data_IF_315769712458
#
_entry.id   IF_315769712458
#
_cell.length_a   1.000
_cell.length_b   1.000
_cell.length_c   1.000
_cell.angle_alpha   90.00
_cell.angle_beta   90.00
_cell.angle_gamma   90.00
#
_symmetry.space_group_name_H-M   'P 1'
#
loop_
_entity.id
_entity.type
_entity.pdbx_description
1 polymer ?
#
# COMPACT_ATOMS: atom_id res chain seq x y z
N UNK A 1 -18.73 -5.35 7.58
CA UNK A 1 -18.49 -4.63 7.16
C UNK A 1 -16.46 -4.99 7.66
N UNK A 2 -15.89 -5.13 6.87
CA UNK A 2 -14.60 -5.09 7.26
C UNK A 2 -13.57 -3.60 7.75
N UNK A 3 -12.84 -4.02 8.74
CA UNK A 3 -12.32 -2.91 9.60
C UNK A 3 -10.47 -3.00 9.35
N UNK A 4 -9.64 -2.10 8.85
CA UNK A 4 -8.27 -2.22 8.29
C UNK A 4 -7.71 -0.75 9.53
N UNK A 5 -6.96 -1.79 9.83
CA UNK A 5 -5.71 -0.37 10.25
C UNK A 5 -4.70 -0.15 9.44
N UNK A 6 -5.27 0.85 8.98
CA UNK A 6 -3.99 1.96 8.08
C UNK A 6 -2.68 1.89 8.62
N UNK A 7 -0.95 1.97 7.72
CA UNK A 7 0.01 1.98 8.14
C UNK A 7 0.14 3.51 8.64
N UNK A 8 1.17 4.01 9.13
CA UNK A 8 1.83 4.62 9.89
C UNK A 8 3.03 4.96 10.18
N UNK A 9 4.20 5.43 9.56
CA UNK A 9 5.67 5.04 9.16
C UNK A 9 5.89 5.78 10.41
N UNK A 10 6.70 5.21 11.64
CA UNK A 10 7.23 5.82 13.01
C UNK A 10 5.98 5.58 14.04
N UNK A 11 5.40 4.72 13.56
CA UNK A 11 4.03 4.61 14.97
C UNK A 11 3.52 3.21 14.96
N UNK A 12 3.17 2.73 13.24
CA UNK A 12 2.23 1.74 13.57
C UNK A 12 3.17 0.20 13.25
N UNK A 13 4.41 0.04 13.92
CA UNK A 13 5.35 -1.08 13.82
C UNK A 13 4.60 -2.54 14.21
N UNK A 14 5.16 -3.55 14.30
CA UNK A 14 5.12 -4.84 15.16
C UNK A 14 4.11 -4.50 16.46
N UNK A 15 5.09 -3.70 17.31
CA UNK A 15 4.85 -3.52 18.74
C UNK A 15 3.62 -3.19 18.81
N UNK A 16 3.62 -2.17 18.20
CA UNK A 16 2.16 -0.80 18.22
C UNK A 16 1.08 -2.37 17.45
N UNK A 17 0.82 -2.68 16.75
CA UNK A 17 -0.40 -3.60 16.13
C UNK A 17 -0.42 -4.64 16.87
N UNK A 18 0.64 -5.26 17.66
CA UNK A 18 0.30 -6.44 18.61
C UNK A 18 -0.20 -6.04 19.64
N UNK A 19 -0.05 -4.96 20.45
CA UNK A 19 -0.22 -4.35 21.45
C UNK A 19 -1.92 -3.70 21.58
N UNK A 20 -2.33 -3.20 20.13
CA UNK A 20 -3.59 -2.15 19.34
C UNK A 20 -4.39 -3.75 19.74
N UNK A 21 -3.90 -4.58 18.52
CA UNK A 21 -4.62 -5.90 18.67
C UNK A 21 -5.35 -6.80 19.86
N UNK A 22 -4.08 -6.91 20.78
CA UNK A 22 -4.51 -7.44 22.11
C UNK A 22 -5.45 -6.65 22.88
N UNK A 23 -5.42 -5.25 23.34
CA UNK A 23 -6.21 -4.47 23.70
C UNK A 23 -7.27 -4.01 23.48
N UNK A 24 -7.59 -3.97 21.75
CA UNK A 24 -8.64 -2.85 21.60
C UNK A 24 -9.18 -3.87 19.94
N UNK A 25 -8.19 -4.55 19.18
CA UNK A 25 -8.48 -5.01 18.10
C UNK A 25 -9.19 -6.33 17.49
N UNK A 26 -8.49 -7.28 18.83
CA UNK A 26 -9.27 -8.27 19.27
C UNK A 26 -10.56 -9.01 18.21
N UNK A 27 -10.21 -9.48 17.48
CA UNK A 27 -11.94 -9.77 16.61
C UNK A 27 -12.61 -8.42 15.99
N UNK A 28 -11.82 -7.67 15.96
CA UNK A 28 -12.79 -5.94 15.37
C UNK A 28 -11.67 -5.64 14.22
N UNK A 29 -10.70 -5.71 13.89
CA UNK A 29 -9.16 -5.59 12.97
C UNK A 29 -9.06 -6.88 12.25
N UNK A 30 -9.88 -6.69 10.81
CA UNK A 30 -9.44 -7.68 9.82
C UNK A 30 -8.67 -7.86 8.81
N UNK A 31 -7.66 -6.55 8.58
CA UNK A 31 -5.91 -6.70 8.22
C UNK A 31 -5.76 -5.65 9.05
N UNK A 32 -3.96 -5.61 9.44
CA UNK A 32 -3.13 -4.44 9.80
C UNK A 32 -2.14 -4.20 8.35
N UNK A 33 -1.85 -3.30 8.11
CA UNK A 33 -1.19 -2.57 7.11
C UNK A 33 -0.17 -1.88 8.00
N UNK A 34 1.21 -2.63 7.20
CA UNK A 34 2.58 -2.56 8.14
C UNK A 34 2.97 -1.26 7.71
N UNK A 35 3.42 -0.53 7.94
CA UNK A 35 5.14 1.03 7.73
C UNK A 35 5.28 0.12 6.56
N UNK A 36 5.39 0.99 5.49
CA UNK A 36 5.97 0.82 3.93
C UNK A 36 7.73 0.13 4.13
N UNK A 37 8.21 -0.86 3.32
CA UNK A 37 9.44 -1.58 3.04
C UNK A 37 9.83 -0.55 1.60
N UNK A 38 10.60 0.08 2.17
CA UNK A 38 11.96 0.65 0.29
C UNK A 38 12.81 -0.54 -0.04
N UNK A 39 12.59 -0.71 -0.96
CA UNK A 39 13.70 -1.58 -1.50
C UNK A 39 15.15 -0.69 -1.98
N UNK A 40 16.23 -1.04 -2.10
CA UNK A 40 17.43 -0.76 -1.99
C UNK A 40 17.82 -1.60 -3.46
N UNK A 41 18.81 -1.38 -3.63
CA UNK A 41 19.65 -1.57 -5.09
C UNK A 41 20.74 -2.54 -4.35
N UNK A 42 20.59 -3.05 -3.01
CA UNK A 42 21.44 -4.19 -2.31
C UNK A 42 20.50 -5.45 -2.70
N UNK A 43 18.98 -5.23 -2.76
CA UNK A 43 18.31 -6.61 -2.62
C UNK A 43 18.28 -7.11 -1.46
N UNK A 44 18.23 -6.07 -0.20
CA UNK A 44 18.16 -6.17 1.55
C UNK A 44 17.59 -5.72 2.20
N UNK A 45 16.54 -6.21 3.02
CA UNK A 45 15.77 -5.74 3.76
C UNK A 45 16.45 -4.81 5.27
N UNK A 46 16.31 -3.60 5.40
CA UNK A 46 17.17 -2.89 6.85
C UNK A 46 16.24 -3.71 8.01
N UNK A 47 17.34 -4.13 9.02
CA UNK A 47 17.59 -3.97 10.38
C UNK A 47 15.50 -4.13 11.30
N UNK A 48 15.53 -2.48 11.07
CA UNK A 48 13.90 -2.28 11.10
C UNK A 48 12.91 -2.97 10.36
N UNK A 49 13.39 -3.28 9.22
CA UNK A 49 12.26 -4.00 8.00
C UNK A 49 12.12 -4.98 8.66
N UNK A 50 12.76 -6.05 8.85
CA UNK A 50 13.01 -7.54 9.35
C UNK A 50 12.40 -7.47 10.27
N UNK A 51 12.86 -6.99 11.59
CA UNK A 51 11.40 -7.28 12.61
C UNK A 51 10.10 -6.82 12.30
N UNK A 52 10.43 -5.58 11.66
CA UNK A 52 8.54 -5.75 11.41
C UNK A 52 7.80 -6.63 10.56
N UNK A 53 8.39 -7.09 9.51
CA UNK A 53 8.17 -8.19 8.55
C UNK A 53 8.19 -10.07 9.24
N UNK A 54 9.32 -10.52 10.26
CA UNK A 54 9.29 -11.38 10.72
C UNK A 54 7.79 -11.58 11.53
N UNK A 55 7.62 -13.33 10.77
CA UNK A 55 6.29 -13.73 11.39
C UNK A 55 6.54 -14.05 13.07
N UNK A 56 7.68 -14.26 13.42
CA UNK A 56 7.98 -14.14 14.95
C UNK A 56 6.99 -13.24 15.89
N UNK A 57 7.21 -11.84 14.95
CA UNK A 57 6.80 -10.83 15.25
C UNK A 57 5.45 -10.27 15.40
N UNK A 58 5.03 -11.22 14.29
CA UNK A 58 3.40 -10.95 13.89
C UNK A 58 2.29 -12.09 13.98
N UNK A 59 2.16 -12.05 14.53
CA UNK A 59 0.79 -13.09 15.27
C UNK A 59 -0.98 -12.86 14.96
N UNK A 60 -0.43 -11.45 14.07
CA UNK A 60 -2.04 -11.04 13.52
C UNK A 60 -2.35 -10.92 12.11
N UNK A 61 -3.30 -10.71 11.61
CA UNK A 61 -3.03 -10.82 9.96
C UNK A 61 -2.78 -9.30 9.46
N UNK A 62 -1.10 -9.38 9.51
CA UNK A 62 -0.69 -8.30 8.71
C UNK A 62 0.22 -8.41 7.66
N UNK A 63 0.05 -7.23 6.61
CA UNK A 63 0.12 -7.07 5.22
C UNK A 63 1.14 -6.08 5.28
N UNK A 64 2.13 -6.58 4.55
CA UNK A 64 3.09 -6.19 4.28
C UNK A 64 2.76 -4.63 3.29
N UNK A 65 3.42 -3.41 2.92
CA UNK A 65 3.32 -2.56 2.34
C UNK A 65 4.75 -1.95 1.55
N UNK A 66 4.87 -1.87 0.40
CA UNK A 66 6.14 -1.51 -0.20
C UNK A 66 5.86 -0.40 -1.04
N UNK A 67 7.21 0.50 -1.02
CA UNK A 67 7.09 2.06 -1.25
C UNK A 67 7.94 1.94 -2.54
N UNK A 68 8.05 1.77 -3.84
CA UNK A 68 8.55 1.88 -4.84
C UNK A 68 7.92 2.37 -6.38
N UNK A 69 8.63 2.87 -7.39
CA UNK A 69 7.90 3.74 -8.28
C UNK A 69 8.26 2.47 -9.59
N UNK A 70 9.37 1.30 -8.88
CA UNK A 70 9.88 0.52 -10.36
C UNK A 70 9.10 -0.75 -10.06
N UNK A 71 8.76 -1.39 -10.94
CA UNK A 71 8.13 -2.82 -10.92
C UNK A 71 9.13 -3.68 -10.40
N UNK A 72 10.41 -3.65 -10.99
CA UNK A 72 11.03 -4.86 -10.39
C UNK A 72 11.20 -4.68 -9.54
N UNK A 73 11.33 -3.65 -8.62
CA UNK A 73 11.86 -3.32 -6.75
C UNK A 73 10.62 -4.15 -6.53
N UNK A 74 9.31 -4.13 -7.06
CA UNK A 74 7.76 -4.77 -6.04
C UNK A 74 8.37 -5.86 -6.05
N UNK A 75 8.42 -6.48 -7.44
CA UNK A 75 8.07 -8.12 -7.79
C UNK A 75 9.33 -8.76 -7.10
N UNK A 76 10.79 -8.28 -6.49
CA UNK A 76 11.68 -9.12 -6.30
C UNK A 76 11.27 -9.23 -4.40
N UNK A 77 10.77 -7.44 -3.97
CA UNK A 77 9.93 -7.74 -2.98
C UNK A 77 9.54 -8.73 -2.37
N UNK A 78 8.14 -9.07 -3.55
CA UNK A 78 7.01 -9.58 -3.16
C UNK A 78 7.15 -11.08 -3.12
N UNK A 79 9.23 -11.84 -4.21
CA UNK A 79 9.26 -13.05 -3.86
C UNK A 79 9.68 -13.32 -2.77
N UNK A 80 10.65 -12.27 -2.16
CA UNK A 80 10.94 -12.30 -0.60
C UNK A 80 9.93 -11.96 0.35
N UNK A 81 9.13 -11.79 0.20
CA UNK A 81 8.42 -11.56 1.35
C UNK A 81 7.18 -12.76 1.47
N UNK A 82 7.18 -13.36 -0.06
CA UNK A 82 5.99 -14.65 -0.11
C UNK A 82 7.15 -15.77 0.34
N UNK A 83 8.44 -15.92 -0.09
CA UNK A 83 9.21 -17.20 -0.24
C UNK A 83 9.39 -17.34 1.27
N UNK A 84 10.06 -16.46 1.77
CA UNK A 84 11.18 -16.20 2.95
C UNK A 84 10.06 -15.73 4.41
N UNK A 85 9.30 -15.24 4.09
CA UNK A 85 8.02 -14.71 5.12
C UNK A 85 6.77 -15.66 5.15
N UNK A 86 5.91 -15.83 4.03
CA UNK A 86 4.99 -16.54 3.78
C UNK A 86 3.93 -15.23 3.76
N UNK A 87 3.93 -14.32 3.54
CA UNK A 87 3.50 -13.45 3.03
C UNK A 87 2.30 -13.62 1.50
N UNK A 88 1.13 -13.96 1.58
CA UNK A 88 0.26 -13.87 0.44
C UNK A 88 -0.26 -12.63 0.03
N UNK A 89 -0.17 -11.66 0.65
CA UNK A 89 -0.73 -10.14 -0.28
C UNK A 89 0.38 -9.46 0.11
N UNK A 90 0.34 -8.09 -0.76
CA UNK A 90 1.16 -7.38 -0.61
C UNK A 90 0.92 -5.81 -1.09
N UNK A 91 0.66 -5.04 -0.18
CA UNK A 91 0.28 -3.64 -0.53
C UNK A 91 1.56 -2.86 -1.08
N UNK A 92 1.00 -1.87 -2.57
CA UNK A 92 1.92 -1.42 -3.29
C UNK A 92 1.27 0.25 -2.30
N UNK A 93 2.04 1.14 -1.87
CA UNK A 93 2.04 2.39 -1.28
C UNK A 93 1.94 3.90 -2.61
N UNK A 94 0.57 4.00 -3.18
CA UNK A 94 0.76 5.07 -3.75
C UNK A 94 0.22 6.49 -3.44
N UNK A 95 0.12 6.76 -1.85
CA UNK A 95 -0.61 7.80 -1.94
C UNK A 95 0.23 8.28 -0.43
N UNK A 96 1.37 8.12 0.33
CA UNK A 96 2.73 9.01 0.80
C UNK A 96 2.48 10.41 0.42
N UNK A 97 2.35 11.43 0.76
CA UNK A 97 3.03 12.89 0.34
C UNK A 97 3.78 13.24 1.00
N UNK A 98 4.46 12.73 1.35
CA UNK A 98 5.32 13.36 2.11
C UNK A 98 6.69 13.51 1.26
N UNK A 99 7.29 14.91 0.91
CA UNK A 99 8.03 15.73 -0.01
C UNK A 99 9.45 14.72 -0.54
N UNK A 100 10.05 14.19 0.52
CA UNK A 100 11.50 13.35 -0.13
C UNK A 100 11.01 11.94 -1.24
N UNK A 101 9.69 11.11 -0.87
CA UNK A 101 8.62 10.49 -1.61
C UNK A 101 8.57 11.13 -2.44
N UNK A 102 7.95 11.96 -2.86
CA UNK A 102 7.01 12.60 -3.90
C UNK A 102 8.10 12.99 -4.66
N UNK A 103 9.20 13.59 -4.71
CA UNK A 103 10.16 14.18 -5.20
C UNK A 103 11.03 12.98 -5.96
N UNK A 104 10.89 11.79 -5.47
CA UNK A 104 10.85 10.67 -6.44
C UNK A 104 9.92 10.11 -6.93
N UNK A 105 9.41 10.65 -7.41
CA UNK A 105 7.69 9.65 -8.10
C UNK A 105 7.43 8.44 -7.29
N UNK A 106 7.58 8.62 -5.78
CA UNK A 106 7.16 7.40 -5.02
C UNK A 106 5.46 7.98 -4.42
N UNK A 107 4.99 6.41 -3.82
CA UNK A 107 3.95 7.30 -3.08
C UNK A 107 2.89 8.28 -3.94
N UNK A 108 2.33 9.23 -3.25
CA UNK A 108 1.86 9.91 -3.98
C UNK A 108 2.10 10.40 -5.30
N UNK A 109 3.34 10.51 -5.75
CA UNK A 109 4.16 11.39 -6.51
C UNK A 109 3.72 10.22 -7.66
N UNK A 110 3.62 9.24 -7.59
CA UNK A 110 3.24 8.07 -8.51
C UNK A 110 1.62 8.67 -9.35
N UNK A 111 0.80 9.29 -8.57
CA UNK A 111 0.01 9.82 -8.93
C UNK A 111 0.14 11.43 -10.73
N UNK A 112 1.28 11.59 -10.41
CA UNK A 112 1.61 12.45 -10.95
C UNK A 112 1.49 12.08 -12.67
N UNK A 113 2.23 10.99 -12.73
CA UNK A 113 2.31 10.54 -13.89
C UNK A 113 0.97 9.26 -13.94
N UNK A 114 -0.35 9.33 -15.21
CA UNK A 114 -0.86 8.27 -14.74
C UNK A 114 -0.59 6.87 -15.78
N UNK A 115 0.26 7.35 -16.86
CA UNK A 115 0.97 6.52 -17.68
C UNK A 115 2.30 5.32 -17.07
N UNK A 116 2.51 6.56 -16.36
CA UNK A 116 4.08 5.29 -15.42
C UNK A 116 2.91 4.68 -14.56
N UNK A 117 2.09 4.79 -13.63
CA UNK A 117 1.35 4.39 -12.84
C UNK A 117 0.86 3.09 -13.52
N UNK A 118 -0.02 3.55 -14.47
CA UNK A 118 -0.47 2.29 -15.27
C UNK A 118 0.66 0.85 -15.68
N UNK A 119 1.55 1.50 -16.76
CA UNK A 119 2.74 0.64 -16.35
C UNK A 119 3.30 -0.26 -15.57
N UNK A 120 3.78 0.35 -14.20
CA UNK A 120 3.74 -0.53 -13.31
C UNK A 120 2.66 -1.59 -12.52
N UNK A 121 1.55 -1.15 -12.81
CA UNK A 121 0.74 -1.95 -12.17
C UNK A 121 0.70 -3.19 -13.36
N UNK A 122 0.49 -3.11 -14.59
CA UNK A 122 0.40 -4.06 -15.62
C UNK A 122 1.85 -4.62 -15.14
N UNK A 123 2.86 -4.47 -15.22
CA UNK A 123 4.46 -5.26 -15.29
C UNK A 123 3.95 -5.96 -13.95
N UNK A 124 4.05 -5.25 -12.93
CA UNK A 124 3.39 -6.37 -11.40
C UNK A 124 2.43 -7.31 -11.62
N UNK A 125 1.69 -7.04 -12.20
CA UNK A 125 0.27 -8.02 -12.41
C UNK A 125 0.34 -8.68 -13.59
N UNK A 126 1.17 -8.80 -14.16
CA UNK A 126 1.44 -9.85 -15.17
C UNK A 126 2.57 -10.54 -15.06
N UNK A 127 3.72 -10.06 -14.22
CA UNK A 127 4.53 -11.00 -13.62
C UNK A 127 4.07 -12.12 -13.30
N UNK A 128 4.96 -13.53 -13.62
CA UNK A 128 4.46 -14.61 -14.28
C UNK A 128 4.88 -15.41 -12.70
N UNK A 129 5.46 -15.06 -11.77
CA UNK A 129 5.65 -15.32 -10.18
C UNK A 129 4.78 -14.97 -9.75
N UNK A 130 4.25 -13.90 -9.75
CA UNK A 130 3.10 -12.94 -8.68
C UNK A 130 1.56 -14.01 -9.52
N UNK A 131 1.82 -14.36 -11.02
CA UNK A 131 0.40 -14.98 -10.95
C UNK A 131 0.37 -16.22 -10.45
N UNK A 132 1.82 -17.05 -10.77
CA UNK A 132 1.48 -18.50 -10.39
C UNK A 132 1.38 -18.82 -9.17
N UNK A 133 2.05 -18.18 -8.24
CA UNK A 133 1.90 -18.06 -6.79
C UNK A 133 0.62 -17.66 -6.46
N UNK A 134 -0.29 -16.69 -6.65
CA UNK A 134 -1.43 -16.42 -6.57
C UNK A 134 -1.22 -15.21 -5.10
N UNK A 135 -0.06 -14.54 -5.83
CA UNK A 135 0.30 -13.24 -4.39
C UNK A 135 -0.55 -12.40 -5.20
N UNK A 136 -1.78 -11.81 -4.13
CA UNK A 136 -2.16 -10.89 -3.68
C UNK A 136 -1.59 -9.63 -3.93
N UNK A 137 -2.37 -8.70 -4.93
CA UNK A 137 -1.43 -7.14 -4.60
C UNK A 137 -2.51 -6.32 -4.24
N UNK A 138 -2.84 -5.57 -3.69
CA UNK A 138 -3.71 -4.49 -3.20
C UNK A 138 -2.81 -2.99 -2.89
N UNK A 139 -3.64 -2.35 -3.14
CA UNK A 139 -2.83 -0.64 -3.23
C UNK A 139 -3.67 0.29 -2.60
N UNK A 140 -2.75 0.88 -2.12
CA UNK A 140 -3.38 2.40 -0.99
C UNK A 140 -2.72 3.52 -1.85
N UNK A 141 -3.97 4.54 -2.03
CA UNK A 141 -3.63 5.47 -2.85
C UNK A 141 -4.63 7.23 -2.25
N UNK A 142 -3.90 8.29 -2.92
CA UNK A 142 -4.91 9.43 -2.83
C UNK A 142 -5.76 9.44 -3.94
N UNK A 143 -6.91 10.55 -3.39
CA UNK A 143 -7.63 10.76 -4.94
C UNK A 143 -7.30 11.59 -5.98
N UNK A 144 -6.18 12.69 -5.84
CA UNK A 144 -5.11 13.29 -6.70
C UNK A 144 -3.66 13.71 -5.62
N UNK A 145 -3.09 14.42 -6.95
CA UNK A 145 -2.23 15.62 -6.74
C UNK A 145 -2.05 16.83 -5.98
N UNK A 146 -2.53 17.67 -6.90
CA UNK A 146 -3.34 18.96 -6.48
C UNK A 146 -4.82 18.99 -6.06
N UNK A 147 -5.75 18.55 -7.36
CA UNK A 147 -6.87 18.67 -7.49
C UNK A 147 -7.36 17.36 -7.16
N UNK A 148 -9.11 16.96 -6.40
CA UNK A 148 -9.24 16.08 -6.47
C UNK A 148 -10.27 15.23 -7.92
N UNK A 149 -9.81 16.82 -8.70
CA UNK A 149 -11.09 16.71 -10.15
C UNK A 149 -10.26 15.74 -10.69
N UNK A 150 -9.21 15.17 -10.94
CA UNK A 150 -8.45 13.83 -11.64
C UNK A 150 -8.84 13.04 -11.32
N UNK A 151 -9.53 12.06 -10.09
CA UNK A 151 -9.77 11.18 -9.37
C UNK A 151 -9.92 9.97 -10.80
N UNK A 152 -11.32 10.47 -11.38
CA UNK A 152 -12.06 9.66 -12.24
C UNK A 152 -10.77 9.28 -12.90
N UNK A 153 -9.71 9.73 -13.71
CA UNK A 153 -8.75 9.61 -14.44
C UNK A 153 -7.73 8.39 -14.07
N UNK A 154 -7.58 8.27 -12.68
CA UNK A 154 -7.06 7.53 -11.50
C UNK A 154 -7.66 6.15 -11.23
N UNK A 155 -8.97 6.55 -11.17
CA UNK A 155 -9.84 5.22 -10.98
C UNK A 155 -9.91 4.37 -12.17
N UNK A 156 -10.39 5.10 -13.46
CA UNK A 156 -10.18 4.65 -14.25
C UNK A 156 -8.95 3.57 -14.90
N UNK A 157 -7.65 4.13 -14.44
CA UNK A 157 -6.62 3.30 -14.26
C UNK A 157 -6.98 2.01 -13.56
N UNK A 158 -7.07 2.14 -12.41
CA UNK A 158 -6.82 1.27 -11.07
C UNK A 158 -7.96 -0.35 -11.39
N UNK A 159 -8.95 0.46 -12.16
CA UNK A 159 -9.71 -0.34 -12.72
C UNK A 159 -9.66 -1.38 -14.07
N UNK A 160 -8.71 -1.12 -15.15
CA UNK A 160 -8.16 -2.37 -15.34
C UNK A 160 -7.45 -2.99 -15.07
N UNK A 161 -7.21 -3.21 -13.94
CA UNK A 161 -6.39 -4.43 -12.98
C UNK A 161 -7.08 -5.03 -12.36
N UNK A 162 -6.92 -6.63 -11.77
CA UNK A 162 -7.65 -7.41 -10.70
C UNK A 162 -6.75 -6.92 -9.67
N UNK A 163 -6.80 -5.87 -9.08
CA UNK A 163 -6.49 -5.89 -7.83
C UNK A 163 -7.23 -6.47 -6.42
N UNK A 164 -6.74 -7.06 -5.64
CA UNK A 164 -7.31 -7.63 -4.14
C UNK A 164 -8.01 -6.39 -4.07
N UNK A 165 -7.86 -5.10 -3.46
CA UNK A 165 -8.39 -3.95 -2.46
C UNK A 165 -7.72 -3.13 -3.36
N UNK A 166 -8.37 -1.73 -3.38
CA UNK A 166 -8.02 -0.46 -3.58
C UNK A 166 -8.37 0.34 -2.37
N UNK A 167 -7.37 0.80 -1.43
CA UNK A 167 -7.64 1.44 -0.17
C UNK A 167 -7.23 2.89 -0.32
N UNK A 168 -8.61 3.65 -0.42
CA UNK A 168 -8.39 5.17 -0.43
C UNK A 168 -8.61 6.02 0.50
N UNK A 169 -7.65 7.03 0.60
CA UNK A 169 -7.57 7.91 1.17
C UNK A 169 -8.08 8.99 0.72
N UNK A 170 -9.19 9.80 0.88
CA UNK A 170 -10.02 10.75 0.91
C UNK A 170 -9.72 11.69 0.85
N UNK A 171 -8.74 12.04 0.57
CA UNK A 171 -7.43 13.66 0.13
C UNK A 171 -6.64 13.39 -0.59
N UNK A 172 -6.33 14.52 -1.34
CA UNK A 172 -5.42 14.66 -2.42
C UNK A 172 -3.85 15.14 -2.01
N UNK A 173 -3.17 14.98 -2.62
CA UNK A 173 -1.22 14.92 -2.22
C UNK A 173 -1.26 15.71 -1.05
N UNK A 174 -1.89 17.30 -1.41
CA UNK A 174 -1.32 18.36 -0.53
C UNK A 174 -1.98 18.42 0.26
N UNK A 175 -2.91 18.12 0.18
CA UNK A 175 -3.93 17.93 1.85
C UNK A 175 -3.02 17.30 3.28
N UNK A 176 -2.27 17.98 3.49
CA UNK A 176 -1.64 17.84 4.90
C UNK A 176 -2.34 17.47 6.03
N UNK A 177 -2.08 17.06 7.08
CA UNK A 177 -2.98 16.72 8.47
C UNK A 177 -2.95 18.18 9.20
N UNK A 178 -3.53 19.15 8.69
CA UNK A 178 -4.00 20.44 9.12
C UNK A 178 -5.89 20.57 9.99
N UNK A 179 -5.68 20.74 10.97
CA UNK A 179 -7.27 20.30 11.45
C UNK A 179 -7.89 20.96 11.17
N UNK A 180 -8.17 22.16 9.77
CA UNK A 180 -9.22 22.61 9.22
C UNK A 180 -9.49 21.78 7.88
N UNK A 181 -8.89 20.68 7.64
CA UNK A 181 -9.05 20.08 6.61
C UNK A 181 -9.86 18.67 6.82
N UNK A 182 -10.92 19.41 6.07
CA UNK A 182 -12.08 17.78 6.42
C UNK A 182 -11.53 16.90 5.38
N UNK A 183 -12.25 15.69 5.71
CA UNK A 183 -12.20 14.44 4.59
C UNK A 183 -13.28 14.75 3.77
N UNK A 184 -12.90 15.10 2.55
CA UNK A 184 -13.85 15.18 1.47
C UNK A 184 -14.41 13.79 1.15
N UNK A 185 -15.48 13.83 1.42
CA UNK A 185 -16.86 12.86 1.32
C UNK A 185 -17.11 12.02 -0.40
N UNK A 186 -16.63 11.44 -0.81
CA UNK A 186 -16.46 10.59 -2.09
C UNK A 186 -17.73 9.62 -2.05
N UNK A 187 -18.38 9.38 -2.98
CA UNK A 187 -19.28 8.03 -2.64
C UNK A 187 -18.18 6.88 -3.90
N UNK A 188 -17.69 6.51 -2.49
CA UNK A 188 -16.97 5.18 -3.28
C UNK A 188 -17.57 3.84 -3.69
N UNK A 189 -18.23 4.23 -4.73
CA UNK A 189 -18.32 2.60 -5.68
C UNK A 189 -17.43 2.00 -5.79
N UNK A 190 -16.73 0.92 -5.73
CA UNK A 190 -16.33 -0.03 -6.17
C UNK A 190 -16.65 -0.57 -6.00
N UNK A 191 -17.75 -1.33 -7.48
CA UNK A 191 -18.16 -2.68 -7.78
C UNK A 191 -16.95 -3.26 -8.40
N UNK A 192 -16.32 -4.03 -7.32
CA UNK A 192 -15.64 -4.80 -7.58
C UNK A 192 -16.48 -5.95 -9.05
N UNK A 193 -16.21 -6.03 -10.17
CA UNK A 193 -16.87 -7.13 -11.15
C UNK A 193 -16.52 -8.71 -10.51
N UNK A 194 -17.35 -9.67 -10.65
CA UNK A 194 -17.09 -10.93 -10.77
C UNK A 194 -16.25 -11.50 -11.30
#
# INVERSE_FOLDING_TARGET
MKVYMAPMEGLTDYMFRNAYDKFFGHNKIDKYFMPFISPNKSEKFLAKEMRDISRDNNHINSIPQVMTNNSSDFIWTAHMLYDEFGYDEINLNAGCPSGTVVSKNKGAGMLICLDSLERILYEILSDRYICDNHIKVSVKTRIGVETPDTWHNILDIYNKFQLEELIIHPRIRTDYYRGDIKQRGFPVCYEGKP
#
